data_IF_056089814087
#
_entry.id   IF_056089814087
#
_cell.length_a   1.000
_cell.length_b   1.000
_cell.length_c   1.000
_cell.angle_alpha   90.00
_cell.angle_beta   90.00
_cell.angle_gamma   90.00
#
_symmetry.space_group_name_H-M   'P 1'
#
loop_
_entity.id
_entity.type
_entity.pdbx_description
1 polymer ?
#
# COMPACT_ATOMS: atom_id res chain seq x y z
N UNK A 1 7.31 2.22 -10.84
CA UNK A 1 6.76 3.27 -10.09
C UNK A 1 7.22 3.08 -8.95
N UNK A 2 7.33 1.83 -8.36
CA UNK A 2 8.20 2.09 -6.95
C UNK A 2 8.98 0.98 -6.86
N UNK A 3 10.15 1.48 -6.18
CA UNK A 3 11.40 0.44 -5.33
C UNK A 3 11.19 -0.33 -4.72
N UNK A 4 11.87 -1.72 -5.09
CA UNK A 4 11.98 -2.58 -3.89
C UNK A 4 12.58 -2.00 -2.53
N UNK A 5 11.65 -2.64 -1.34
CA UNK A 5 11.84 -1.61 0.18
C UNK A 5 10.83 -0.33 -0.24
N UNK A 6 10.76 0.56 -0.91
CA UNK A 6 10.31 1.35 -0.91
C UNK A 6 8.80 1.41 -0.25
N UNK A 7 8.73 2.73 0.88
CA UNK A 7 7.79 2.92 1.37
C UNK A 7 6.59 3.75 0.90
N UNK A 8 5.44 3.01 1.15
CA UNK A 8 4.05 3.90 0.23
C UNK A 8 3.39 4.54 1.61
N UNK A 9 3.59 5.51 1.72
CA UNK A 9 2.68 6.43 2.55
C UNK A 9 1.31 7.24 2.00
N UNK A 10 0.47 7.86 2.72
CA UNK A 10 -0.85 8.63 2.21
C UNK A 10 0.17 9.65 1.17
N UNK A 11 1.00 10.23 1.78
CA UNK A 11 1.60 11.35 1.53
C UNK A 11 2.11 11.38 0.33
N UNK A 12 2.96 10.01 0.07
CA UNK A 12 3.58 9.77 -1.30
C UNK A 12 2.76 9.58 -2.19
N UNK A 13 1.43 8.92 -2.11
CA UNK A 13 0.23 8.73 -2.84
C UNK A 13 -0.08 9.66 -3.26
N UNK A 14 -0.29 10.91 -2.45
CA UNK A 14 -1.13 12.29 -2.59
C UNK A 14 0.18 13.13 -3.82
N UNK A 15 1.44 12.92 -3.47
CA UNK A 15 2.20 13.71 -3.93
C UNK A 15 2.65 13.81 -5.77
N UNK A 16 2.30 12.15 -5.78
CA UNK A 16 2.25 10.93 -7.04
C UNK A 16 0.65 11.44 -7.54
N UNK A 17 -0.22 12.09 -7.28
CA UNK A 17 -1.45 12.56 -7.29
C UNK A 17 -2.18 11.10 -7.51
N UNK A 18 -1.97 9.72 -6.78
CA UNK A 18 -2.20 8.59 -6.71
C UNK A 18 -3.36 9.11 -6.12
N UNK A 19 -3.85 9.59 -5.17
CA UNK A 19 -5.36 9.53 -4.50
C UNK A 19 -5.32 11.58 -4.54
N UNK A 20 -6.95 11.39 -4.18
CA UNK A 20 -6.98 12.60 -4.58
C UNK A 20 -7.18 13.50 -3.27
N UNK A 21 -7.02 13.01 -2.11
CA UNK A 21 -7.34 13.36 -0.96
C UNK A 21 -6.61 12.62 0.35
N UNK A 22 -5.77 13.29 1.09
CA UNK A 22 -5.19 12.52 2.44
C UNK A 22 -6.26 12.10 3.23
N UNK A 23 -7.22 12.56 3.85
CA UNK A 23 -8.84 12.89 4.48
C UNK A 23 -9.33 11.64 3.99
N UNK A 24 -9.45 10.69 2.74
CA UNK A 24 -10.08 9.72 2.66
C UNK A 24 -9.61 8.40 2.57
N UNK A 25 -10.88 7.61 3.84
CA UNK A 25 -10.22 6.41 3.99
C UNK A 25 -9.73 5.77 2.59
N UNK A 26 -7.88 5.26 2.85
CA UNK A 26 -7.42 4.41 1.56
C UNK A 26 -7.90 3.32 1.96
N UNK A 27 -8.21 2.01 1.26
CA UNK A 27 -8.41 1.29 0.92
C UNK A 27 -7.11 0.50 0.23
N UNK A 28 -6.58 -0.82 0.40
CA UNK A 28 -5.59 -1.11 -0.88
C UNK A 28 -6.14 -2.49 -0.85
N UNK A 29 -6.54 -2.59 -2.48
CA UNK A 29 -6.75 -4.28 -3.01
C UNK A 29 -5.79 -4.63 -3.76
N UNK A 30 -5.50 -5.80 -3.68
CA UNK A 30 -4.91 -6.70 -4.56
C UNK A 30 -5.29 -6.56 -5.77
N UNK A 31 -4.61 -6.60 -7.24
CA UNK A 31 -5.15 -7.34 -8.40
C UNK A 31 -4.01 -7.27 -8.80
N UNK A 32 -3.88 -8.75 -9.59
CA UNK A 32 -3.06 -9.18 -9.92
C UNK A 32 -1.61 -9.59 -9.25
N UNK A 33 -0.42 -10.03 -9.47
CA UNK A 33 0.70 -10.32 -7.91
C UNK A 33 1.05 -9.12 -7.93
N UNK A 34 1.85 -8.93 -7.08
CA UNK A 34 2.98 -8.06 -6.54
C UNK A 34 4.47 -8.78 -6.55
N UNK A 35 5.13 -8.93 -6.72
CA UNK A 35 6.60 -9.05 -7.07
C UNK A 35 7.69 -8.32 -6.92
N UNK A 36 7.62 -7.30 -5.82
CA UNK A 36 8.41 -6.46 -5.23
C UNK A 36 7.56 -6.56 -3.91
N UNK A 37 8.87 -6.07 -2.49
CA UNK A 37 8.82 -5.96 -1.18
C UNK A 37 8.40 -4.38 -0.98
N UNK A 38 7.34 -4.20 -0.51
CA UNK A 38 7.23 -2.56 0.08
C UNK A 38 6.72 -2.69 1.47
N UNK A 39 6.63 -1.44 1.45
CA UNK A 39 6.12 -1.27 2.95
C UNK A 39 4.75 -0.20 2.45
N UNK A 40 3.70 -0.58 2.76
CA UNK A 40 2.86 0.00 2.52
C UNK A 40 1.82 0.51 3.77
N UNK A 41 1.23 1.92 4.17
CA UNK A 41 0.94 2.61 5.58
C UNK A 41 -0.71 2.87 4.65
N UNK A 42 -1.98 2.63 5.11
CA UNK A 42 -3.61 2.57 4.38
C UNK A 42 -4.32 2.31 5.97
N UNK A 43 -5.18 2.85 5.74
CA UNK A 43 -6.45 2.39 6.81
C UNK A 43 -7.14 1.30 6.85
N UNK A 44 -7.31 0.94 5.65
CA UNK A 44 -8.03 -0.49 5.22
C UNK A 44 -7.38 -1.37 4.30
N UNK A 45 -6.79 -2.48 4.35
CA UNK A 45 -6.48 -3.97 3.78
C UNK A 45 -7.26 -4.95 3.00
N UNK A 46 -7.67 -5.35 2.02
CA UNK A 46 -8.20 -6.56 1.79
C UNK A 46 -7.37 -7.43 2.25
N UNK A 47 -8.56 -8.86 2.54
CA UNK A 47 -7.90 -10.27 2.71
C UNK A 47 -6.38 -10.71 2.04
N UNK A 48 -6.66 -10.80 0.42
CA UNK A 48 -5.86 -10.93 -0.72
C UNK A 48 -4.62 -9.76 -0.70
N UNK A 49 -5.31 -8.85 -0.24
CA UNK A 49 -3.61 -7.62 -0.08
C UNK A 49 -2.93 -7.51 0.81
N UNK A 50 -3.21 -8.18 1.87
CA UNK A 50 -2.46 -8.77 3.12
C UNK A 50 -1.94 -9.51 2.68
N UNK A 51 -2.41 -10.80 2.27
CA UNK A 51 -1.86 -12.25 1.90
C UNK A 51 -0.55 -12.08 1.12
N UNK A 52 -0.63 -11.53 -0.29
CA UNK A 52 0.18 -10.94 -1.28
C UNK A 52 1.26 -9.99 -0.50
N UNK A 53 1.33 -9.09 -0.29
CA UNK A 53 1.98 -8.47 1.11
C UNK A 53 3.28 -9.12 1.83
N UNK A 54 2.53 -9.72 2.53
CA UNK A 54 3.23 -10.99 3.82
C UNK A 54 3.77 -12.18 3.01
N UNK A 55 2.82 -12.50 1.59
CA UNK A 55 3.74 -13.61 1.02
C UNK A 55 5.13 -13.02 0.44
N UNK A 56 5.28 -11.85 0.14
CA UNK A 56 5.98 -11.06 -1.02
C UNK A 56 7.18 -10.93 0.46
N UNK A 57 7.26 -10.85 1.58
CA UNK A 57 7.80 -9.76 2.84
C UNK A 57 8.07 -8.70 3.14
N UNK A 58 6.91 -7.99 2.61
CA UNK A 58 6.38 -6.92 2.37
C UNK A 58 5.75 -6.20 3.99
N UNK A 59 5.82 -4.96 3.85
CA UNK A 59 5.07 -4.79 5.45
C UNK A 59 4.07 -4.04 5.59
N UNK A 60 3.05 -3.98 6.12
CA UNK A 60 1.89 -3.03 6.39
C UNK A 60 1.51 -2.34 7.78
N UNK A 61 1.22 -1.25 7.78
CA UNK A 61 0.73 -0.23 8.32
C UNK A 61 -0.42 0.36 8.58
N UNK A 62 -1.35 0.08 10.06
CA UNK A 62 -2.49 0.29 9.73
C UNK A 62 -2.90 1.53 10.34
N UNK A 63 -2.88 3.04 9.30
CA UNK A 63 -3.28 4.21 10.21
C UNK A 63 -4.59 4.48 9.81
N UNK A 64 -5.20 4.49 11.43
CA UNK A 64 -6.49 5.09 11.05
C UNK A 64 -6.45 6.04 11.14
#
# INVERSE_FOLDING_TARGET
LFEDGSLITKDLLLKKKIIKNNKLLVKVLAKGDLTKKLTVQACKFSKKAKDIIEQNGGNIEIIR
#
